data_IF_747378359593
#
_entry.id   IF_747378359593
#
_cell.length_a   1.000
_cell.length_b   1.000
_cell.length_c   1.000
_cell.angle_alpha   90.00
_cell.angle_beta   90.00
_cell.angle_gamma   90.00
#
_symmetry.space_group_name_H-M   'P 1'
#
loop_
_entity.id
_entity.type
_entity.pdbx_description
1 polymer ?
#
# COMPACT_ATOMS: atom_id res chain seq x y z
N UNK A 1 12.57 23.74 -14.18
CA UNK A 1 11.81 22.84 -13.87
C UNK A 1 11.02 22.49 -12.80
N UNK A 2 9.71 22.42 -12.69
CA UNK A 2 8.92 22.62 -11.78
C UNK A 2 9.44 22.84 -9.92
N UNK A 3 9.04 23.65 -9.37
CA UNK A 3 9.82 23.75 -7.91
C UNK A 3 8.19 23.50 -6.77
N UNK A 4 7.37 23.01 -7.25
CA UNK A 4 5.78 22.63 -7.22
C UNK A 4 5.87 21.46 -6.20
N UNK A 5 7.00 20.80 -5.96
CA UNK A 5 6.79 19.58 -5.37
C UNK A 5 6.94 20.24 -3.89
N UNK A 6 6.08 20.19 -2.42
CA UNK A 6 6.64 20.59 -1.17
C UNK A 6 7.45 19.38 -0.93
N UNK A 7 8.41 20.36 -0.51
CA UNK A 7 9.56 19.54 0.55
C UNK A 7 9.73 18.93 1.82
N UNK A 8 7.80 19.28 1.92
CA UNK A 8 7.26 18.20 2.98
C UNK A 8 7.03 16.74 2.78
N UNK A 9 7.01 16.14 1.59
CA UNK A 9 6.08 14.82 1.59
C UNK A 9 6.85 14.08 2.30
N UNK A 10 8.14 13.48 2.54
CA UNK A 10 9.03 12.81 2.90
C UNK A 10 9.66 12.90 3.90
N UNK A 11 9.21 13.69 5.04
CA UNK A 11 9.55 13.82 6.80
C UNK A 11 9.35 12.58 7.10
N UNK A 12 10.88 11.72 7.55
CA UNK A 12 10.53 10.98 8.34
C UNK A 12 9.56 10.66 9.39
N UNK A 13 9.88 9.10 10.15
CA UNK A 13 10.64 7.62 9.52
C UNK A 13 9.28 7.40 8.35
N UNK A 14 9.93 7.26 7.14
CA UNK A 14 9.31 6.80 6.01
C UNK A 14 8.57 5.86 6.17
N UNK A 15 6.62 6.67 6.05
CA UNK A 15 5.60 5.48 6.29
C UNK A 15 5.06 4.99 4.68
N UNK A 16 5.92 5.14 3.48
CA UNK A 16 5.26 5.03 2.14
C UNK A 16 6.24 4.14 1.83
N UNK A 17 5.87 2.69 1.76
CA UNK A 17 6.46 1.73 1.17
C UNK A 17 6.47 1.52 0.12
N UNK A 18 6.52 2.23 -1.22
CA UNK A 18 6.46 1.80 -2.70
C UNK A 18 7.06 0.26 -2.90
N UNK A 19 5.82 -0.61 -3.17
CA UNK A 19 6.47 -2.08 -3.48
C UNK A 19 5.95 -2.83 -4.61
N UNK A 20 6.49 -3.10 -5.68
CA UNK A 20 6.21 -3.90 -6.80
C UNK A 20 6.25 -5.54 -6.23
N UNK A 21 5.34 -6.26 -6.57
CA UNK A 21 5.22 -7.76 -6.19
C UNK A 21 5.87 -8.04 -5.12
N UNK A 22 6.99 -8.49 -4.82
CA UNK A 22 7.56 -9.11 -4.05
C UNK A 22 7.54 -8.00 -2.98
N UNK A 23 7.82 -6.64 -2.76
CA UNK A 23 7.99 -5.63 -1.72
C UNK A 23 6.33 -5.59 -1.18
N UNK A 24 5.19 -5.78 -1.67
CA UNK A 24 4.43 -6.16 -0.99
C UNK A 24 3.96 -7.14 -0.44
N UNK A 25 4.29 -8.07 -1.02
CA UNK A 25 4.64 -9.25 0.30
C UNK A 25 5.46 -8.93 1.48
N UNK A 26 6.65 -8.16 1.64
CA UNK A 26 7.24 -8.15 2.60
C UNK A 26 6.45 -7.25 3.98
N UNK A 27 5.82 -5.94 2.91
CA UNK A 27 5.26 -5.00 3.51
C UNK A 27 4.12 -5.58 4.50
N UNK A 28 3.64 -6.38 3.81
CA UNK A 28 1.97 -6.76 4.29
C UNK A 28 2.04 -7.50 5.17
N UNK A 29 3.42 -8.17 5.31
CA UNK A 29 3.56 -9.46 6.54
C UNK A 29 4.42 -8.48 7.72
N UNK A 30 5.43 -7.31 7.40
CA UNK A 30 5.62 -6.41 8.45
C UNK A 30 4.32 -5.91 9.04
N UNK A 31 3.15 -5.34 8.45
CA UNK A 31 2.53 -4.83 9.30
C UNK A 31 1.58 -5.74 10.11
N UNK A 32 1.54 -7.00 9.57
CA UNK A 32 0.80 -8.72 10.10
C UNK A 32 1.23 -8.54 11.58
N UNK A 33 2.81 -8.62 11.74
CA UNK A 33 4.01 -8.73 12.56
C UNK A 33 3.86 -7.97 13.68
N UNK A 34 3.90 -6.75 13.39
CA UNK A 34 3.64 -5.46 13.80
C UNK A 34 2.16 -5.33 14.49
N UNK A 35 1.29 -5.64 13.46
CA UNK A 35 -0.39 -5.35 14.46
C UNK A 35 -0.36 -6.44 15.49
N UNK A 36 0.39 -8.00 15.13
CA UNK A 36 0.56 -8.87 16.62
C UNK A 36 1.23 -8.51 17.49
N UNK A 37 2.55 -7.13 17.65
CA UNK A 37 3.35 -6.93 18.82
C UNK A 37 4.39 -8.00 18.63
N UNK A 38 4.62 -8.47 17.47
CA UNK A 38 5.84 -9.52 17.10
C UNK A 38 7.02 -8.98 16.88
N UNK A 39 7.23 -7.48 16.19
CA UNK A 39 8.19 -7.06 15.51
C UNK A 39 7.93 -5.07 16.02
N UNK A 40 8.95 -4.41 16.04
CA UNK A 40 8.77 -2.88 15.85
C UNK A 40 7.71 -2.70 16.52
N UNK A 41 7.69 -2.78 18.02
CA UNK A 41 7.36 -2.51 19.76
C UNK A 41 7.02 -1.10 19.74
N UNK A 42 8.23 -0.68 19.41
CA UNK A 42 8.62 1.27 19.79
C UNK A 42 8.34 1.42 18.70
N UNK A 43 8.26 0.88 17.16
CA UNK A 43 7.65 2.22 16.06
C UNK A 43 6.44 2.38 16.14
N UNK A 44 6.38 3.71 16.08
CA UNK A 44 4.80 4.40 15.01
C UNK A 44 3.89 3.43 14.77
N UNK A 45 2.42 3.65 14.51
CA UNK A 45 2.14 2.82 13.71
C UNK A 45 1.84 3.61 12.31
N UNK A 46 1.84 2.57 11.71
CA UNK A 46 1.75 3.05 9.88
C UNK A 46 1.08 3.88 9.46
N UNK A 47 1.18 4.70 8.72
CA UNK A 47 -0.38 5.98 8.25
C UNK A 47 -0.82 4.98 7.23
N UNK A 48 0.23 4.42 6.37
CA UNK A 48 -0.78 3.62 4.95
C UNK A 48 0.41 2.99 3.92
N UNK A 49 -0.32 2.07 3.17
CA UNK A 49 0.74 1.43 1.98
C UNK A 49 0.03 1.77 0.65
N UNK A 50 1.25 1.56 0.11
CA UNK A 50 0.75 1.68 -1.57
C UNK A 50 1.15 0.35 -1.97
N UNK A 51 0.26 0.13 -2.94
CA UNK A 51 0.80 -1.56 -3.48
C UNK A 51 0.62 -1.66 -4.84
N UNK A 52 1.22 -1.72 -5.77
CA UNK A 52 1.54 -1.54 -6.98
C UNK A 52 1.58 -3.11 -7.65
N UNK A 53 1.12 -3.46 -8.55
CA UNK A 53 0.88 -4.86 -8.99
C UNK A 53 1.14 -5.92 -7.95
N UNK A 54 0.51 -5.97 -6.60
CA UNK A 54 1.06 -6.47 -5.36
C UNK A 54 0.71 -7.76 -5.33
N UNK A 55 1.02 -8.71 -4.64
CA UNK A 55 0.66 -10.09 -4.71
C UNK A 55 0.33 -10.32 -3.24
N UNK A 56 -0.62 -11.28 -2.66
CA UNK A 56 -1.11 -11.95 -1.23
C UNK A 56 0.25 -13.11 -1.31
N UNK A 57 0.85 -12.92 0.26
CA UNK A 57 1.59 -13.87 0.63
C UNK A 57 1.34 -15.41 0.65
N UNK A 58 1.88 -16.57 0.25
CA UNK A 58 1.55 -18.05 -0.08
C UNK A 58 0.41 -18.25 0.92
N UNK A 59 -0.42 -18.95 1.32
CA UNK A 59 -0.89 -19.31 2.04
C UNK A 59 -0.59 -19.90 3.60
N UNK A 60 -0.08 -20.52 3.38
CA UNK A 60 0.91 -21.14 4.83
C UNK A 60 1.21 -20.07 5.65
N UNK A 61 1.80 -19.15 5.35
CA UNK A 61 2.44 -17.92 5.40
C UNK A 61 1.13 -16.52 5.85
N UNK A 62 0.04 -16.44 5.24
CA UNK A 62 -1.11 -15.83 4.94
C UNK A 62 -1.87 -16.12 6.71
N UNK A 63 -2.13 -17.48 6.35
CA UNK A 63 -2.90 -17.80 7.02
C UNK A 63 -2.90 -17.87 8.47
N UNK A 64 -1.55 -18.01 8.80
CA UNK A 64 -0.64 -17.90 10.27
C UNK A 64 -0.52 -16.31 10.41
N UNK A 65 -0.28 -15.65 9.62
CA UNK A 65 -0.02 -14.26 10.05
C UNK A 65 -0.98 -12.80 9.63
N UNK A 66 -2.09 -13.13 8.67
CA UNK A 66 -3.00 -12.24 7.98
C UNK A 66 -4.36 -13.00 8.63
N UNK A 67 -4.03 -13.64 10.14
CA UNK A 67 -5.59 -13.46 10.49
C UNK A 67 -6.69 -12.35 10.75
N UNK A 68 -5.96 -11.63 11.20
CA UNK A 68 -7.18 -10.05 10.77
C UNK A 68 -6.68 -9.57 9.63
N UNK A 69 -7.72 -8.49 9.32
CA UNK A 69 -7.76 -7.59 8.76
C UNK A 69 -6.14 -6.45 9.00
N UNK A 70 -5.75 -6.00 8.20
CA UNK A 70 -4.38 -4.70 8.18
C UNK A 70 -5.12 -3.59 8.34
N UNK A 71 -5.09 -3.09 9.52
CA UNK A 71 -5.54 -1.74 9.98
C UNK A 71 -5.18 -0.56 9.07
N UNK A 72 -4.00 -0.30 8.45
CA UNK A 72 -3.56 0.79 7.93
C UNK A 72 -4.52 1.14 6.24
N UNK A 73 -4.92 2.52 6.40
CA UNK A 73 -5.53 3.02 4.77
C UNK A 73 -4.20 1.94 3.84
N UNK A 74 -5.09 1.58 2.82
CA UNK A 74 -4.22 0.76 1.50
C UNK A 74 -4.45 1.30 0.32
N UNK A 75 -4.06 1.70 -0.78
CA UNK A 75 -3.64 2.04 -2.21
C UNK A 75 -3.36 0.99 -2.62
N UNK A 76 -4.00 0.26 -3.56
CA UNK A 76 -3.58 -0.60 -4.71
C UNK A 76 -3.52 0.08 -6.38
N UNK A 77 -3.11 -0.70 -6.88
CA UNK A 77 -2.68 -0.17 -8.37
C UNK A 77 -2.56 -1.20 -8.70
N UNK A 78 -3.88 -1.48 -9.49
CA UNK A 78 -3.70 -3.20 -10.10
C UNK A 78 -3.92 -2.93 -11.97
N UNK A 79 -2.65 -3.97 -12.59
CA UNK A 79 -3.39 -3.61 -14.23
C UNK A 79 -4.63 -4.59 -14.40
N UNK A 80 -5.18 -4.09 -15.24
CA UNK A 80 -6.24 -5.00 -15.84
C UNK A 80 -5.89 -6.08 -16.85
N UNK A 81 -4.74 -6.23 -17.53
CA UNK A 81 -4.20 -7.17 -18.31
C UNK A 81 -2.88 -7.91 -17.09
N UNK A 82 -2.97 -7.35 -16.03
CA UNK A 82 -1.78 -8.04 -15.45
C UNK A 82 -2.16 -9.66 -15.08
N UNK A 83 -1.59 -10.47 -15.32
CA UNK A 83 -1.32 -11.89 -14.90
C UNK A 83 -1.69 -12.23 -13.45
N UNK A 84 -1.02 -11.18 -12.46
CA UNK A 84 -1.23 -11.40 -11.30
C UNK A 84 -2.27 -10.61 -10.72
N UNK A 85 -3.46 -10.35 -11.74
CA UNK A 85 -4.50 -9.36 -11.04
C UNK A 85 -5.24 -10.04 -10.31
N UNK A 86 -5.74 -11.15 -9.89
CA UNK A 86 -6.29 -12.13 -9.21
C UNK A 86 -6.20 -11.94 -7.95
N UNK A 87 -4.45 -12.11 -7.42
CA UNK A 87 -3.68 -12.41 -6.58
C UNK A 87 -3.69 -10.97 -5.59
N UNK A 88 -3.60 -9.91 -7.03
CA UNK A 88 -3.48 -8.63 -6.32
C UNK A 88 -5.08 -7.94 -5.64
N UNK A 89 -6.24 -8.55 -6.34
CA UNK A 89 -7.67 -8.42 -5.49
C UNK A 89 -7.58 -9.19 -4.16
N UNK A 90 -6.57 -10.52 -4.13
CA UNK A 90 -6.51 -11.08 -2.93
C UNK A 90 -5.58 -10.27 -1.66
N UNK A 91 -4.71 -9.64 -2.31
CA UNK A 91 -4.09 -8.98 -1.23
C UNK A 91 -4.96 -7.62 -1.28
N UNK A 92 -5.49 -7.25 -1.51
CA UNK A 92 -6.16 -6.20 -1.30
C UNK A 92 -7.54 -6.45 -0.09
N UNK A 93 -8.02 -7.46 -0.25
CA UNK A 93 -9.28 -8.38 0.33
C UNK A 93 -8.54 -8.11 2.10
N UNK A 94 -7.19 -8.49 2.08
CA UNK A 94 -6.70 -8.33 3.30
C UNK A 94 -6.46 -7.08 4.05
N UNK A 95 -6.92 -6.29 3.45
CA UNK A 95 -6.98 -4.75 4.52
C UNK A 95 -8.67 -3.78 4.57
N UNK A 96 -8.61 -3.51 6.24
CA UNK A 96 -9.47 -3.02 5.95
C UNK A 96 -10.34 -2.35 5.51
N UNK A 97 -9.20 -1.38 4.85
CA UNK A 97 -9.81 -0.09 4.17
C UNK A 97 -8.87 -0.13 2.89
N UNK A 98 -9.24 -0.73 1.72
CA UNK A 98 -8.22 -0.76 0.58
C UNK A 98 -9.25 0.71 -0.63
N UNK A 99 -8.36 1.40 -1.07
CA UNK A 99 -8.75 2.16 -1.86
C UNK A 99 -7.85 1.81 -3.51
N UNK A 100 -8.57 1.61 -4.62
CA UNK A 100 -8.32 0.77 -5.70
C UNK A 100 -7.94 1.70 -7.03
N UNK A 101 -7.30 1.86 -7.88
CA UNK A 101 -6.64 2.36 -8.65
C UNK A 101 -6.55 1.56 -9.76
N UNK A 102 -6.72 1.60 -11.01
CA UNK A 102 -7.36 0.55 -12.21
C UNK A 102 -6.17 0.97 -13.30
N UNK A 103 -5.57 0.50 -14.17
CA UNK A 103 -4.88 0.48 -15.28
C UNK A 103 -4.96 -0.20 -16.25
N UNK A 104 -4.84 -0.02 -18.06
CA UNK A 104 -5.50 -0.99 -18.79
C UNK A 104 -4.08 -2.03 -19.33
N UNK A 105 -3.35 -1.55 -18.53
CA UNK A 105 -1.38 -2.36 -18.65
C UNK A 105 -1.37 -3.45 -17.97
N UNK A 106 -0.62 -4.22 -18.46
CA UNK A 106 -0.22 -5.63 -17.30
C UNK A 106 0.65 -5.37 -16.25
N UNK A 107 1.84 -6.36 -16.39
CA UNK A 107 2.78 -5.91 -15.16
C UNK A 107 3.62 -4.77 -15.14
N UNK A 108 3.34 -3.76 -14.61
CA UNK A 108 3.96 -2.59 -14.95
C UNK A 108 3.89 -1.51 -13.36
N UNK A 109 4.41 -0.64 -13.42
CA UNK A 109 4.33 0.40 -12.71
C UNK A 109 3.85 1.41 -13.72
N UNK A 110 2.14 1.86 -13.96
CA UNK A 110 1.75 2.82 -14.33
C UNK A 110 2.09 4.36 -14.46
N UNK A 111 2.10 4.87 -15.67
CA UNK A 111 2.22 6.44 -15.16
C UNK A 111 0.79 7.11 -15.00
N UNK A 112 0.69 7.47 -13.64
CA UNK A 112 -1.08 7.50 -13.62
C UNK A 112 -1.02 9.50 -13.95
N UNK A 113 -2.20 9.56 -14.23
CA UNK A 113 -2.67 10.92 -15.27
C UNK A 113 -4.21 11.11 -14.67
N UNK A 114 -4.61 12.36 -14.75
CA UNK A 114 -6.02 12.82 -14.96
C UNK A 114 -6.67 12.20 -13.39
N UNK A 115 -7.79 11.52 -13.50
CA UNK A 115 -8.53 10.91 -12.57
C UNK A 115 -7.61 9.69 -11.33
N UNK A 116 -7.07 9.55 -11.96
CA UNK A 116 -6.13 7.98 -11.50
C UNK A 116 -4.61 8.89 -10.42
N UNK A 117 -4.19 10.20 -11.32
CA UNK A 117 -3.08 10.97 -10.29
C UNK A 117 -3.85 11.85 -8.92
N UNK A 118 -5.19 12.05 -9.58
CA UNK A 118 -5.91 12.74 -8.48
C UNK A 118 -6.59 12.42 -7.14
N UNK A 119 -6.34 11.05 -7.42
CA UNK A 119 -7.29 9.78 -6.16
C UNK A 119 -5.92 9.28 -5.48
N UNK A 120 -4.56 9.18 -5.84
CA UNK A 120 -3.34 9.00 -5.10
C UNK A 120 -3.06 9.88 -4.31
N UNK A 121 -3.67 11.47 -4.93
CA UNK A 121 -2.51 12.65 -4.77
C UNK A 121 -4.06 12.61 -3.01
N UNK A 122 -5.64 12.52 -3.38
CA UNK A 122 -6.02 12.44 -2.29
C UNK A 122 -6.33 11.21 -1.26
N UNK A 123 -5.89 9.87 -1.55
CA UNK A 123 -5.27 9.31 -0.56
C UNK A 123 -4.36 9.70 0.24
N UNK A 124 -2.80 10.71 -0.09
CA UNK A 124 -1.73 10.72 0.20
C UNK A 124 -2.26 12.05 1.22
N UNK A 125 -2.89 13.17 0.79
CA UNK A 125 -2.85 14.44 1.43
C UNK A 125 -4.10 13.93 2.60
N UNK A 126 -5.05 12.78 2.74
CA UNK A 126 -5.63 12.33 3.34
C UNK A 126 -5.03 11.63 4.75
N UNK A 127 -4.04 11.32 4.67
CA UNK A 127 -2.68 10.62 6.07
C UNK A 127 -2.06 11.24 6.28
N UNK A 128 -1.92 12.76 5.49
CA UNK A 128 -0.71 13.81 6.36
C UNK A 128 -1.36 14.68 7.73
N UNK A 129 -2.84 14.74 7.07
CA UNK A 129 -3.71 15.56 7.82
C UNK A 129 -3.89 15.06 9.25
N UNK A 130 -3.70 13.09 9.56
CA UNK A 130 -3.76 12.32 10.23
C UNK A 130 -1.97 12.62 11.47
N UNK A 131 -1.16 13.33 10.69
CA UNK A 131 -0.06 13.73 11.64
C UNK A 131 -0.22 14.44 12.72
N UNK A 132 -0.87 15.77 12.51
CA UNK A 132 -1.16 16.51 13.28
C UNK A 132 -2.01 16.77 14.84
N UNK A 133 -2.86 15.71 15.29
CA UNK A 133 -3.03 15.50 16.39
C UNK A 133 -1.90 14.78 17.24
#
# INVERSE_FOLDING_TARGET
MDSDVPSDIFKGPYYEWWNAQQGTILASLLLAMKQQNLILQSHPPFKCIVCIAGIRPGASVADTLLTKKLQPPSLHIIGSRDYVNKWSHKLMDTFENPTLITHPRGHVIPALEGDSLEKLRSFLMARQQDSAL
#
